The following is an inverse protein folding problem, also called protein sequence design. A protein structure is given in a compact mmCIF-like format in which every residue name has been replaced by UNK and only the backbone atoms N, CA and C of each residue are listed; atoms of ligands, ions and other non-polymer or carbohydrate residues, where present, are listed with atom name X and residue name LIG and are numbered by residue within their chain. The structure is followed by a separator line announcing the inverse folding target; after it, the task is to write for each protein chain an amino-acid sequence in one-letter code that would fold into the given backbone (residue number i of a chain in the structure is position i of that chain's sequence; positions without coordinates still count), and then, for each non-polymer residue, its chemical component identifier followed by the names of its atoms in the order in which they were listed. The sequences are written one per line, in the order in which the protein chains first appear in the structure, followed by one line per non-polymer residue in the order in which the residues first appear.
data_IF_896017185850
#
_entry.id   IF_896017185850
#
_cell.length_a   1.000
_cell.length_b   1.000
_cell.length_c   1.000
_cell.angle_alpha   90.00
_cell.angle_beta   90.00
_cell.angle_gamma   90.00
#
_symmetry.space_group_name_H-M   'P 1'
#
loop_
_entity.id
_entity.type
_entity.pdbx_description
1 polymer ?
#
# COMPACT_ATOMS: atom_id res chain seq x y z
N UNK A 1 -3.17 -3.15 29.46
CA UNK A 1 -2.29 -2.23 29.05
C UNK A 1 -1.66 -1.16 29.92
N UNK A 2 -2.94 -0.25 30.88
CA UNK A 2 -2.66 0.95 31.89
C UNK A 2 -1.94 -0.19 32.78
N UNK A 3 -2.69 -0.88 33.40
CA UNK A 3 -2.82 -1.49 34.64
C UNK A 3 -1.12 -2.28 34.32
N UNK A 4 -1.01 -3.12 33.54
CA UNK A 4 0.40 -3.98 33.09
C UNK A 4 1.68 -2.95 33.40
N UNK A 5 1.43 -1.73 32.93
CA UNK A 5 2.17 -0.32 32.97
C UNK A 5 2.21 -0.08 34.75
N UNK A 6 1.86 -0.45 35.32
CA UNK A 6 1.57 0.08 35.97
C UNK A 6 1.24 1.81 36.77
N UNK A 7 0.36 2.03 35.97
CA UNK A 7 -0.53 3.44 36.01
C UNK A 7 -2.02 2.54 36.31
N UNK A 8 -3.09 2.99 37.97
CA UNK A 8 -4.09 3.02 38.31
C UNK A 8 -4.81 3.70 37.36
N UNK A 9 -5.48 3.50 36.47
CA UNK A 9 -6.67 4.39 35.81
C UNK A 9 -7.95 4.50 36.50
N UNK A 10 -8.75 5.05 36.69
CA UNK A 10 -10.06 4.93 36.70
C UNK A 10 -10.57 5.16 35.44
N UNK A 11 -11.63 4.07 35.41
CA UNK A 11 -12.65 4.03 34.11
C UNK A 11 -13.34 5.38 33.80
N UNK A 12 -13.48 6.41 34.39
CA UNK A 12 -14.39 7.31 34.21
C UNK A 12 -12.90 8.36 33.23
N UNK A 13 -11.62 8.09 33.84
CA UNK A 13 -10.46 9.22 33.21
C UNK A 13 -10.45 8.77 32.04
N UNK A 14 -11.03 7.42 30.82
CA UNK A 14 -11.16 6.92 29.19
C UNK A 14 -12.23 7.27 28.95
N UNK A 15 -13.29 7.46 29.60
CA UNK A 15 -14.44 8.35 29.54
C UNK A 15 -13.70 10.34 28.91
N UNK A 16 -13.28 10.76 30.32
CA UNK A 16 -12.99 12.22 29.70
C UNK A 16 -11.92 11.97 29.07
N UNK A 17 -11.03 11.49 28.23
CA UNK A 17 -9.93 11.35 27.24
C UNK A 17 -10.78 10.90 26.11
N UNK A 18 -11.49 10.48 25.92
CA UNK A 18 -12.74 10.27 24.52
C UNK A 18 -13.30 11.61 24.27
N UNK A 19 -13.75 12.52 25.54
CA UNK A 19 -14.54 13.62 25.67
C UNK A 19 -13.30 14.79 24.95
N UNK A 20 -12.21 14.71 25.69
CA UNK A 20 -11.00 15.76 25.29
C UNK A 20 -10.74 15.72 23.76
N UNK A 21 -10.57 14.34 23.25
CA UNK A 21 -9.95 14.00 22.19
C UNK A 21 -10.62 13.44 20.65
N UNK A 22 -12.19 13.49 20.92
CA UNK A 22 -12.94 12.99 20.02
C UNK A 22 -13.37 14.45 19.39
N UNK A 23 -13.70 15.10 19.57
CA UNK A 23 -13.42 16.38 18.73
C UNK A 23 -12.39 16.83 18.36
N UNK A 24 -11.13 16.61 18.66
CA UNK A 24 -9.80 16.88 18.24
C UNK A 24 -9.33 16.01 16.77
N UNK A 25 -9.58 14.77 17.53
CA UNK A 25 -9.67 13.81 16.21
C UNK A 25 -10.74 13.98 15.39
N UNK A 26 -11.38 14.22 15.29
CA UNK A 26 -12.81 14.20 14.47
C UNK A 26 -12.34 15.95 13.34
N UNK A 27 -12.10 16.86 14.17
CA UNK A 27 -11.57 17.80 12.79
C UNK A 27 -10.30 17.48 12.34
N UNK A 28 -9.07 16.80 12.82
CA UNK A 28 -8.43 16.15 11.68
C UNK A 28 -8.90 15.39 11.12
N UNK A 29 -9.96 14.37 11.05
CA UNK A 29 -10.44 14.14 10.23
C UNK A 29 -10.86 14.16 9.07
N UNK A 30 -11.69 15.28 9.21
CA UNK A 30 -12.74 16.09 8.85
C UNK A 30 -11.67 16.78 7.23
N UNK A 31 -10.60 17.24 7.47
CA UNK A 31 -9.24 17.79 6.95
C UNK A 31 -8.70 16.97 6.28
N UNK A 32 -8.81 15.30 6.59
CA UNK A 32 -8.26 14.17 5.19
C UNK A 32 -9.25 13.50 4.50
N UNK A 33 -10.49 14.28 5.08
CA UNK A 33 -12.00 13.29 3.76
C UNK A 33 -11.68 14.22 2.71
N UNK A 34 -11.85 13.43 1.76
CA UNK A 34 -11.85 14.13 0.25
C UNK A 34 -13.21 14.55 -0.01
N UNK A 35 -13.54 15.61 -0.36
CA UNK A 35 -15.65 15.81 -1.06
C UNK A 35 -15.26 14.80 -2.26
N UNK A 36 -16.33 13.73 -1.70
CA UNK A 36 -16.78 12.63 -2.65
C UNK A 36 -17.34 12.76 -4.00
N UNK A 37 -16.54 12.66 -5.34
CA UNK A 37 -17.23 12.81 -6.37
C UNK A 37 -17.90 11.73 -6.99
N UNK A 38 -19.03 11.72 -6.82
CA UNK A 38 -20.09 10.48 -7.28
C UNK A 38 -21.03 9.74 -5.91
N UNK A 39 -22.15 9.07 -6.76
CA UNK A 39 -22.64 8.35 -5.13
C UNK A 39 -22.10 7.66 -4.50
N UNK A 40 -22.17 8.20 -3.01
CA UNK A 40 -21.64 7.25 -1.98
C UNK A 40 -22.79 6.33 -1.37
N UNK A 41 -22.55 4.95 -1.50
CA UNK A 41 -23.20 3.86 -0.71
C UNK A 41 -23.20 3.65 0.43
N UNK A 42 -24.10 4.24 1.59
CA UNK A 42 -23.88 4.27 2.93
C UNK A 42 -24.86 3.10 3.41
N UNK A 43 -24.35 2.33 4.32
CA UNK A 43 -25.34 1.65 5.40
C UNK A 43 -25.68 2.30 6.40
N UNK A 44 -26.77 2.49 6.99
CA UNK A 44 -27.44 2.83 8.05
C UNK A 44 -27.84 2.13 8.95
N UNK A 45 -27.14 1.91 9.92
CA UNK A 45 -27.47 1.34 11.33
C UNK A 45 -28.08 2.23 12.45
N UNK A 46 -29.16 1.38 13.26
CA UNK A 46 -29.61 2.13 14.14
C UNK A 46 -29.24 1.78 15.58
N UNK A 47 -28.37 3.06 16.41
CA UNK A 47 -28.11 2.76 17.44
C UNK A 47 -28.47 3.37 18.69
N UNK A 48 -28.84 2.81 19.74
CA UNK A 48 -29.66 3.48 20.75
C UNK A 48 -28.81 4.17 22.06
N UNK A 49 -28.64 5.22 22.14
CA UNK A 49 -28.28 5.95 22.52
C UNK A 49 -28.83 6.57 23.87
N UNK A 50 -28.72 6.33 25.03
CA UNK A 50 -29.49 6.72 26.20
C UNK A 50 -31.22 6.84 26.01
N UNK A 51 -31.49 5.70 25.22
CA UNK A 51 -33.09 5.40 25.24
C UNK A 51 -33.75 5.89 23.96
N UNK A 52 -32.76 6.37 23.17
CA UNK A 52 -33.11 7.33 21.64
C UNK A 52 -32.12 6.87 20.48
N UNK A 53 -33.19 6.21 19.54
CA UNK A 53 -32.34 5.91 18.44
C UNK A 53 -31.94 6.75 17.37
N UNK A 54 -30.66 6.63 17.08
CA UNK A 54 -29.82 7.30 16.81
C UNK A 54 -29.01 7.09 15.14
N UNK A 55 -29.46 7.30 14.32
CA UNK A 55 -28.59 6.54 12.85
C UNK A 55 -27.11 6.81 13.01
N UNK A 56 -26.52 5.96 12.51
CA UNK A 56 -24.76 5.38 12.30
C UNK A 56 -24.77 5.58 10.71
N UNK A 57 -24.06 5.81 10.38
CA UNK A 57 -23.72 6.22 8.62
C UNK A 57 -22.07 5.07 9.26
N UNK A 58 -22.33 4.08 7.70
CA UNK A 58 -20.95 3.72 7.96
C UNK A 58 -20.67 3.17 6.46
N UNK A 59 -19.36 3.00 5.98
CA UNK A 59 -19.06 2.50 4.53
C UNK A 59 -19.37 0.97 4.55
N UNK A 60 -20.15 0.83 3.62
CA UNK A 60 -20.36 -1.38 3.88
C UNK A 60 -18.63 -1.61 3.01
N UNK A 61 -18.31 -2.63 3.81
CA UNK A 61 -17.76 -3.44 3.82
C UNK A 61 -17.83 -5.04 3.15
N UNK A 62 -16.40 -5.44 2.59
CA UNK A 62 -16.56 -7.36 2.22
C UNK A 62 -16.51 -7.80 3.95
N UNK A 63 -18.50 -8.45 4.40
CA UNK A 63 -18.69 -8.57 4.81
C UNK A 63 -20.03 -8.53 5.30
N UNK A 64 -20.25 -7.54 4.97
CA UNK A 64 -22.01 -6.96 5.25
C UNK A 64 -22.83 -7.46 4.33
N UNK A 65 -23.74 -8.01 4.83
CA UNK A 65 -24.65 -8.61 4.60
C UNK A 65 -25.62 -7.86 3.38
N UNK A 66 -26.40 -8.44 2.31
CA UNK A 66 -27.30 -7.77 1.24
C UNK A 66 -28.72 -8.10 1.32
N UNK A 67 -29.69 -7.40 1.62
CA UNK A 67 -30.77 -7.30 1.82
C UNK A 67 -31.35 -6.99 0.52
N UNK A 68 -32.79 -7.40 -0.52
CA UNK A 68 -33.09 -6.57 -1.46
C UNK A 68 -34.36 -6.59 -1.02
N UNK A 69 -35.22 -5.18 -1.36
CA UNK A 69 -36.20 -4.91 -0.96
C UNK A 69 -36.75 -4.22 -2.03
N UNK A 70 -38.49 -4.25 -2.35
CA UNK A 70 -39.32 -4.06 -3.18
C UNK A 70 -39.47 -2.39 -2.51
N UNK A 71 -39.54 -1.58 -3.63
CA UNK A 71 -40.02 -0.37 -3.02
C UNK A 71 -41.76 -0.68 -3.43
N UNK A 72 -42.71 1.04 -2.49
CA UNK A 72 -43.64 0.83 -3.55
C UNK A 72 -44.21 1.00 -5.02
N UNK A 73 -43.25 1.41 -5.39
CA UNK A 73 -42.99 2.04 -6.78
C UNK A 73 -42.84 0.95 -7.55
N UNK A 74 -42.89 -0.70 -7.18
CA UNK A 74 -42.43 -2.26 -7.75
C UNK A 74 -40.52 -1.87 -8.02
N UNK A 75 -40.12 -0.88 -7.64
CA UNK A 75 -38.36 -1.01 -7.93
C UNK A 75 -37.63 -2.01 -6.73
N UNK A 76 -36.56 -2.48 -7.18
CA UNK A 76 -35.58 -3.30 -6.55
C UNK A 76 -34.35 -2.22 -5.65
N UNK A 77 -34.65 -2.65 -3.93
CA UNK A 77 -33.32 -1.64 -3.80
C UNK A 77 -32.87 -2.67 -3.23
N UNK A 78 -31.47 -2.15 -2.91
CA UNK A 78 -30.69 -3.18 -2.08
C UNK A 78 -29.81 -2.54 -1.21
N UNK A 79 -30.45 -3.32 0.67
CA UNK A 79 -29.58 -2.49 1.79
C UNK A 79 -28.45 -3.54 2.04
N UNK A 80 -27.32 -2.89 2.43
CA UNK A 80 -26.61 -3.34 3.14
C UNK A 80 -26.74 -3.17 4.41
N UNK A 81 -26.48 -4.79 5.49
CA UNK A 81 -26.74 -4.39 6.75
C UNK A 81 -25.78 -5.37 7.37
N UNK A 82 -25.35 -5.27 8.49
CA UNK A 82 -23.94 -5.54 9.49
C UNK A 82 -24.47 -6.62 10.74
N UNK A 83 -24.89 -7.95 10.65
CA UNK A 83 -25.33 -8.30 12.05
C UNK A 83 -24.41 -8.59 13.03
N UNK A 84 -24.91 -8.32 14.39
CA UNK A 84 -23.85 -8.38 15.98
C UNK A 84 -23.39 -9.69 15.90
N UNK A 85 -21.94 -9.91 15.46
CA UNK A 85 -21.27 -10.81 15.86
C UNK A 85 -21.72 -11.92 17.36
N UNK A 86 -22.65 -12.69 17.59
CA UNK A 86 -22.92 -13.26 18.79
C UNK A 86 -21.08 -13.63 19.08
N UNK A 87 -21.41 -13.06 20.67
CA UNK A 87 -20.01 -13.29 21.50
C UNK A 87 -20.18 -14.62 21.35
N UNK A 88 -19.35 -15.50 20.83
CA UNK A 88 -18.54 -17.04 21.39
C UNK A 88 -17.72 -16.93 22.44
N UNK A 89 -18.26 -17.29 23.74
CA UNK A 89 -17.68 -17.87 25.02
C UNK A 89 -16.31 -18.50 24.82
N UNK A 90 -15.15 -18.03 25.42
CA UNK A 90 -14.04 -19.02 25.49
C UNK A 90 -14.18 -19.94 26.68
N UNK A 91 -14.31 -20.80 26.73
CA UNK A 91 -13.66 -22.59 26.96
C UNK A 91 -13.27 -22.59 28.24
N UNK A 92 -13.95 -24.24 28.57
CA UNK A 92 -13.15 -24.80 29.59
C UNK A 92 -13.23 -26.72 29.23
N UNK A 93 -11.90 -27.28 29.22
CA UNK A 93 -11.64 -28.51 28.93
C UNK A 93 -12.11 -29.62 29.28
N UNK A 94 -12.34 -30.81 28.21
CA UNK A 94 -11.60 -32.07 28.15
C UNK A 94 -11.61 -33.38 29.66
N UNK A 95 -11.56 -34.36 28.83
CA UNK A 95 -11.97 -35.76 28.42
C UNK A 95 -12.84 -36.52 28.44
N UNK A 96 -13.40 -37.16 27.35
CA UNK A 96 -13.52 -38.62 27.06
C UNK A 96 -14.31 -38.56 25.95
N UNK A 97 -14.12 -39.60 25.21
CA UNK A 97 -14.56 -40.31 23.77
C UNK A 97 -15.51 -41.68 23.85
N UNK A 98 -15.99 -42.31 22.68
CA UNK A 98 -15.84 -41.92 21.52
C UNK A 98 -17.49 -42.40 20.52
N UNK A 99 -17.62 -41.79 19.03
CA UNK A 99 -18.27 -42.66 18.24
C UNK A 99 -19.25 -41.32 17.35
N UNK A 100 -19.12 -42.20 15.68
CA UNK A 100 -20.12 -42.16 14.83
C UNK A 100 -20.05 -40.85 13.80
N UNK A 101 -19.32 -41.47 12.88
CA UNK A 101 -20.26 -40.93 11.61
C UNK A 101 -21.40 -40.32 11.27
N UNK A 102 -21.74 -39.66 10.20
CA UNK A 102 -20.67 -39.76 8.88
C UNK A 102 -21.94 -38.02 7.97
N UNK A 103 -21.52 -37.12 7.51
CA UNK A 103 -22.23 -35.77 6.73
C UNK A 103 -21.54 -34.95 6.07
N UNK A 104 -20.36 -35.78 5.00
CA UNK A 104 -20.03 -35.10 4.15
C UNK A 104 -20.58 -33.74 3.28
N UNK A 105 -20.75 -32.65 3.53
CA UNK A 105 -20.49 -31.24 2.40
C UNK A 105 -19.47 -30.41 2.40
N UNK A 106 -19.11 -31.18 1.11
CA UNK A 106 -18.07 -30.71 0.57
C UNK A 106 -17.29 -28.93 0.30
N UNK A 107 -16.93 -28.23 1.56
CA UNK A 107 -16.42 -27.20 1.23
C UNK A 107 -15.69 -27.26 0.12
N UNK A 108 -15.58 -26.68 -1.13
CA UNK A 108 -14.85 -26.80 -2.26
C UNK A 108 -13.67 -25.77 -2.12
N UNK A 109 -12.52 -25.74 -0.56
CA UNK A 109 -11.62 -25.35 -0.78
C UNK A 109 -10.76 -25.22 -1.92
N UNK A 110 -11.21 -24.36 -3.06
CA UNK A 110 -10.15 -24.10 -4.03
C UNK A 110 -9.23 -23.66 -3.46
N UNK A 111 -7.84 -24.55 -3.41
CA UNK A 111 -6.50 -23.92 -2.77
C UNK A 111 -5.98 -22.80 -3.33
N UNK A 112 -6.35 -21.47 -2.50
CA UNK A 112 -6.07 -20.46 -2.86
C UNK A 112 -4.30 -20.56 -2.25
N UNK A 113 -3.27 -20.60 -3.02
CA UNK A 113 -2.20 -21.00 -2.95
C UNK A 113 -1.63 -19.72 -1.99
N UNK A 114 -0.80 -19.96 -0.86
CA UNK A 114 -0.44 -18.84 -0.64
C UNK A 114 0.44 -18.48 -0.93
N UNK A 115 0.15 -17.02 -1.16
CA UNK A 115 1.39 -16.11 -1.95
C UNK A 115 2.71 -16.17 -1.66
N UNK A 116 3.75 -16.54 -2.22
CA UNK A 116 5.27 -16.09 -1.77
C UNK A 116 5.66 -15.18 -1.08
N UNK A 117 5.15 -14.20 -1.07
CA UNK A 117 5.59 -13.18 -0.06
C UNK A 117 4.41 -12.33 0.76
N UNK A 118 3.99 -12.30 2.03
CA UNK A 118 3.40 -12.16 2.59
C UNK A 118 3.05 -10.42 2.14
N UNK A 119 1.71 -9.91 2.85
CA UNK A 119 1.50 -8.97 2.23
C UNK A 119 2.24 -7.47 3.24
N UNK A 120 2.55 -8.21 3.99
CA UNK A 120 3.68 -7.37 5.47
C UNK A 120 5.00 -7.06 4.34
N UNK A 121 5.65 -8.39 3.95
CA UNK A 121 6.88 -8.79 3.31
C UNK A 121 6.75 -7.21 1.53
N UNK A 122 5.59 -7.40 1.06
CA UNK A 122 5.18 -6.50 -0.29
C UNK A 122 5.06 -5.39 0.57
N UNK A 123 4.90 -4.87 1.56
CA UNK A 123 5.22 -3.62 2.21
C UNK A 123 6.90 -2.86 2.60
N UNK A 124 7.63 -4.24 3.04
CA UNK A 124 8.79 -3.89 3.16
C UNK A 124 9.26 -3.85 1.65
N UNK A 125 9.02 -4.51 0.81
CA UNK A 125 9.76 -4.16 -0.69
C UNK A 125 9.00 -3.23 -1.14
N UNK A 126 8.23 -2.61 -0.97
CA UNK A 126 7.80 -1.04 -1.43
C UNK A 126 8.55 -0.16 -0.20
N UNK A 127 9.14 -0.19 0.26
CA UNK A 127 10.14 0.83 1.16
C UNK A 127 11.39 0.38 0.52
N UNK A 128 11.89 -0.86 1.21
CA UNK A 128 12.94 -0.92 0.22
C UNK A 128 13.66 -0.74 -1.59
N UNK A 129 12.57 -0.54 -1.87
CA UNK A 129 12.76 0.09 -3.66
C UNK A 129 12.55 1.44 -4.07
N UNK A 130 11.64 2.24 -2.52
CA UNK A 130 12.18 3.35 -2.94
C UNK A 130 12.85 4.20 -2.49
N UNK A 131 13.85 3.23 -1.08
CA UNK A 131 15.02 3.85 -0.73
C UNK A 131 15.95 4.21 -1.67
N UNK A 132 16.25 2.68 -2.28
CA UNK A 132 17.17 2.06 -3.23
C UNK A 132 17.03 3.21 -4.38
N UNK A 133 15.88 3.39 -5.17
CA UNK A 133 15.43 4.61 -5.71
C UNK A 133 16.02 6.06 -5.61
N UNK A 134 15.56 6.40 -4.17
CA UNK A 134 15.88 7.64 -3.77
C UNK A 134 17.75 7.72 -3.92
N UNK A 135 17.91 6.84 -3.11
CA UNK A 135 19.45 6.82 -3.46
C UNK A 135 20.06 6.36 -4.51
N UNK A 136 19.86 5.52 -5.92
CA UNK A 136 20.34 5.91 -7.03
C UNK A 136 20.03 7.35 -7.68
N UNK A 137 18.75 7.73 -7.50
CA UNK A 137 18.23 9.27 -8.21
C UNK A 137 19.77 10.33 -7.29
N UNK A 138 20.48 9.83 -6.24
CA UNK A 138 21.21 10.94 -5.23
C UNK A 138 22.51 10.34 -6.25
N UNK A 139 22.90 9.02 -6.74
CA UNK A 139 24.10 8.67 -6.45
C UNK A 139 25.10 8.54 -7.82
N UNK A 140 23.64 7.49 -8.70
CA UNK A 140 23.80 7.10 -9.95
C UNK A 140 24.62 8.00 -11.10
N UNK A 141 25.73 7.60 -11.99
CA UNK A 141 25.86 8.41 -13.24
C UNK A 141 24.32 8.26 -13.74
N UNK A 142 23.49 9.42 -14.31
CA UNK A 142 22.41 9.35 -15.32
C UNK A 142 22.76 10.79 -16.55
N UNK A 143 22.72 10.31 -17.59
CA UNK A 143 22.53 10.81 -18.65
C UNK A 143 21.42 11.90 -18.53
N UNK A 144 21.58 13.09 -19.56
CA UNK A 144 20.38 13.83 -19.51
C UNK A 144 19.26 13.51 -20.34
N UNK A 145 19.61 12.98 -20.97
CA UNK A 145 18.23 12.66 -22.04
C UNK A 145 17.70 11.25 -21.22
N UNK A 146 18.13 10.36 -20.33
CA UNK A 146 17.56 9.41 -19.64
C UNK A 146 16.55 10.11 -17.91
N UNK A 147 16.85 11.28 -17.97
CA UNK A 147 16.68 12.67 -17.01
C UNK A 147 15.70 13.08 -17.59
N UNK A 148 15.43 13.25 -18.20
CA UNK A 148 14.38 14.07 -19.45
C UNK A 148 13.72 13.10 -19.46
N UNK A 149 13.89 11.97 -19.86
CA UNK A 149 12.90 10.91 -20.40
C UNK A 149 12.05 10.41 -18.81
N UNK A 150 13.02 10.57 -17.65
CA UNK A 150 12.29 10.27 -16.04
C UNK A 150 11.67 10.97 -15.85
N UNK A 151 11.54 12.53 -16.33
CA UNK A 151 10.80 13.56 -15.29
C UNK A 151 9.53 13.46 -16.42
N UNK A 152 9.28 12.96 -17.54
CA UNK A 152 7.84 13.20 -18.08
C UNK A 152 7.27 11.62 -17.71
N UNK A 153 8.14 10.60 -17.35
CA UNK A 153 7.57 9.47 -16.77
C UNK A 153 6.98 9.66 -16.14
N UNK A 154 7.83 10.37 -14.90
CA UNK A 154 6.97 10.44 -13.24
C UNK A 154 5.03 11.72 -13.45
N UNK A 155 5.35 12.10 -15.06
CA UNK A 155 4.08 12.70 -14.98
C UNK A 155 2.28 11.86 -15.26
N UNK A 156 3.52 10.38 -15.97
CA UNK A 156 2.33 9.30 -16.32
C UNK A 156 2.91 8.21 -15.14
N UNK A 157 2.88 8.47 -13.61
CA UNK A 157 2.92 8.00 -12.51
C UNK A 157 1.46 8.06 -11.65
N UNK A 158 1.22 7.34 -11.06
CA UNK A 158 -0.21 7.46 -10.29
C UNK A 158 0.12 8.85 -9.11
N UNK A 159 1.25 9.04 -8.96
CA UNK A 159 1.57 10.12 -8.25
C UNK A 159 1.47 11.62 -8.54
N UNK A 160 1.51 11.62 -9.52
CA UNK A 160 1.61 13.35 -9.93
C UNK A 160 0.23 13.78 -10.59
N UNK A 161 -0.37 14.86 -10.24
CA UNK A 161 -1.38 15.45 -10.78
C UNK A 161 -0.91 16.87 -11.43
N UNK A 162 -1.23 16.71 -12.65
CA UNK A 162 -0.85 18.30 -13.78
C UNK A 162 -2.38 18.98 -13.53
N UNK A 163 -2.90 20.40 -13.03
CA UNK A 163 -3.44 21.13 -12.87
C UNK A 163 -3.29 21.75 -14.51
N UNK A 164 -4.05 21.98 -14.87
CA UNK A 164 -4.63 22.75 -16.51
C UNK A 164 -5.57 23.25 -16.81
N UNK A 165 -5.63 24.93 -17.13
CA UNK A 165 -6.79 25.13 -17.97
C UNK A 165 -7.11 24.85 -19.15
N UNK A 166 -6.88 23.82 -19.28
CA UNK A 166 -7.71 23.01 -20.51
C UNK A 166 -9.02 22.59 -20.01
N UNK A 167 -10.04 22.58 -20.94
CA UNK A 167 -11.30 22.05 -19.95
C UNK A 167 -11.51 21.07 -20.08
N UNK A 168 -10.45 19.67 -20.24
CA UNK A 168 -10.72 18.23 -20.53
C UNK A 168 -10.38 17.35 -19.72
N UNK A 169 -9.57 18.12 -18.42
CA UNK A 169 -9.40 17.22 -17.43
C UNK A 169 -9.45 17.75 -16.33
N UNK A 170 -11.12 17.48 -15.54
CA UNK A 170 -11.15 17.32 -14.13
C UNK A 170 -10.63 16.22 -13.51
N UNK A 171 -9.63 17.42 -12.36
CA UNK A 171 -9.43 16.94 -11.16
C UNK A 171 -8.17 17.36 -10.51
N UNK A 172 -7.88 18.29 -9.88
CA UNK A 172 -7.15 19.11 -8.73
C UNK A 172 -6.95 18.17 -7.87
N UNK A 173 -5.37 18.88 -7.71
CA UNK A 173 -4.46 19.13 -6.18
C UNK A 173 -3.16 18.76 -6.79
N UNK A 174 -2.25 19.80 -6.44
CA UNK A 174 -0.69 19.01 -6.03
C UNK A 174 0.54 19.79 -5.64
N UNK A 175 1.00 21.46 -6.40
CA UNK A 175 1.67 22.16 -6.72
C UNK A 175 2.66 22.16 -5.94
N UNK A 176 2.94 22.06 -4.40
CA UNK A 176 3.28 22.83 -3.31
C UNK A 176 4.61 22.30 -2.73
N UNK A 177 4.90 20.79 -3.53
CA UNK A 177 6.18 20.03 -3.07
C UNK A 177 6.96 20.51 -3.85
N UNK A 178 6.83 20.65 -5.36
CA UNK A 178 7.74 20.89 -6.32
C UNK A 178 8.17 22.82 -6.52
N UNK A 179 7.66 23.29 -5.73
CA UNK A 179 7.71 24.65 -6.18
C UNK A 179 9.36 25.04 -5.11
N UNK A 180 9.63 24.52 -4.07
CA UNK A 180 11.21 24.55 -3.54
C UNK A 180 12.36 24.38 -4.33
N UNK A 181 11.83 23.21 -4.83
CA UNK A 181 13.26 23.00 -6.00
C UNK A 181 13.16 23.59 -7.33
N UNK A 182 11.80 23.93 -8.00
CA UNK A 182 11.63 25.01 -9.08
C UNK A 182 12.28 26.78 -8.36
N UNK A 183 12.38 27.47 -7.44
CA UNK A 183 12.92 28.32 -6.82
C UNK A 183 14.58 28.91 -7.27
N UNK A 184 15.10 27.30 -7.58
CA UNK A 184 16.70 27.53 -7.56
C UNK A 184 17.07 27.52 -9.06
N UNK A 185 16.24 27.73 -9.74
CA UNK A 185 16.14 27.53 -11.41
C UNK A 185 15.75 29.36 -11.55
N UNK A 186 15.31 29.93 -10.57
CA UNK A 186 15.03 31.80 -11.37
C UNK A 186 15.42 32.76 -10.43
N UNK A 187 16.13 33.34 -11.47
CA UNK A 187 17.43 34.46 -10.73
C UNK A 187 16.32 35.37 -10.19
N UNK A 188 17.29 36.25 -9.76
CA UNK A 188 16.48 37.18 -9.33
C UNK A 188 15.53 38.46 -10.13
N UNK A 189 15.61 38.65 -11.31
CA UNK A 189 14.94 39.11 -12.26
C UNK A 189 13.57 38.50 -12.21
N UNK A 190 13.11 37.06 -11.79
CA UNK A 190 11.99 36.15 -12.40
C UNK A 190 12.08 35.14 -13.16
N UNK A 191 13.56 35.39 -14.11
CA UNK A 191 13.97 34.50 -15.55
C UNK A 191 14.52 33.48 -14.51
N UNK A 192 14.29 33.01 -15.99
CA UNK A 192 15.20 31.46 -15.66
C UNK A 192 16.61 31.45 -15.71
N UNK A 193 17.34 31.19 -14.89
CA UNK A 193 18.86 31.30 -14.63
C UNK A 193 19.56 30.26 -13.72
N UNK A 194 19.72 29.27 -14.75
CA UNK A 194 20.79 27.86 -14.16
C UNK A 194 22.09 27.53 -15.01
N UNK A 195 22.32 26.74 -14.48
CA UNK A 195 23.85 25.83 -15.22
C UNK A 195 23.05 24.63 -15.43
N UNK A 196 23.80 23.48 -16.22
CA UNK A 196 23.12 22.02 -16.41
C UNK A 196 23.43 21.50 -15.17
N UNK A 197 24.32 21.98 -13.93
CA UNK A 197 24.80 20.84 -12.81
C UNK A 197 23.63 21.35 -11.73
N UNK A 198 23.09 22.32 -12.03
CA UNK A 198 21.79 22.99 -10.73
C UNK A 198 21.02 22.64 -11.44
N UNK A 199 20.39 22.40 -12.74
CA UNK A 199 19.34 22.00 -13.29
C UNK A 199 19.29 20.38 -12.79
N UNK A 200 20.22 19.67 -13.16
CA UNK A 200 20.68 18.37 -13.25
C UNK A 200 19.37 17.83 -11.47
N UNK A 201 20.49 18.54 -10.36
CA UNK A 201 20.04 18.28 -9.04
C UNK A 201 19.03 18.62 -9.22
N UNK A 202 18.03 19.55 -9.31
CA UNK A 202 16.47 20.28 -9.39
C UNK A 202 15.62 18.60 -9.67
N UNK A 203 15.81 18.39 -11.20
CA UNK A 203 15.44 17.24 -11.76
C UNK A 203 15.38 16.00 -10.70
N UNK A 204 16.68 15.78 -10.58
CA UNK A 204 16.53 14.67 -9.62
C UNK A 204 15.99 14.45 -8.00
N UNK A 205 16.07 16.25 -7.58
CA UNK A 205 15.03 15.97 -6.54
C UNK A 205 13.62 16.25 -6.57
N UNK A 206 13.49 16.69 -7.76
CA UNK A 206 12.10 16.83 -8.01
C UNK A 206 11.39 15.11 -8.31
N UNK A 207 12.44 14.25 -8.95
CA UNK A 207 11.89 12.47 -8.87
C UNK A 207 11.74 12.13 -7.92
N UNK A 208 12.57 12.38 -7.19
CA UNK A 208 12.60 12.10 -5.17
C UNK A 208 11.40 11.83 -5.01
N UNK A 209 10.61 13.59 -5.17
CA UNK A 209 9.64 14.00 -4.46
C UNK A 209 8.54 13.39 -5.39
N UNK A 210 8.85 12.65 -6.31
CA UNK A 210 7.31 12.68 -7.55
C UNK A 210 7.50 10.58 -7.33
N UNK A 211 8.34 10.23 -7.41
CA UNK A 211 8.64 8.92 -7.34
C UNK A 211 8.55 7.92 -6.26
N UNK A 212 7.70 7.19 -6.10
CA UNK A 212 7.61 6.27 -4.87
C UNK A 212 6.74 4.76 -5.56
N UNK A 213 7.59 3.69 -4.88
CA UNK A 213 7.26 2.62 -4.15
C UNK A 213 6.10 1.73 -3.52
N UNK A 214 5.80 2.86 -2.27
CA UNK A 214 5.61 2.45 -1.11
C UNK A 214 3.85 2.48 -1.37
N UNK A 215 3.42 1.45 -0.95
CA UNK A 215 2.07 0.84 -1.05
C UNK A 215 0.81 1.62 -0.11
N UNK A 216 1.70 1.96 0.98
CA UNK A 216 0.81 2.62 2.34
C UNK A 216 0.74 4.37 1.91
N UNK A 217 1.49 4.68 0.90
CA UNK A 217 1.14 6.56 0.46
C UNK A 217 0.76 6.43 -0.93
N UNK A 218 1.90 6.76 -1.73
CA UNK A 218 1.83 6.98 -3.20
C UNK A 218 2.82 5.90 -4.42
N UNK A 219 2.14 5.03 -4.33
CA UNK A 219 2.57 4.05 -5.44
C UNK A 219 2.24 4.32 -6.81
N UNK A 220 3.73 4.84 -7.69
CA UNK A 220 3.64 5.18 -8.87
C UNK A 220 3.25 3.89 -9.81
N UNK A 221 2.93 2.63 -9.42
CA UNK A 221 2.68 1.72 -10.43
C UNK A 221 4.13 1.08 -11.20
N UNK A 222 3.55 0.93 -12.46
CA UNK A 222 4.25 0.16 -13.10
C UNK A 222 5.55 1.10 -13.58
N UNK A 223 5.23 2.37 -13.47
CA UNK A 223 6.09 3.68 -13.56
C UNK A 223 7.69 3.85 -12.67
N UNK A 224 6.97 3.62 -12.00
CA UNK A 224 8.27 3.55 -11.07
C UNK A 224 9.46 2.64 -11.13
N UNK A 225 8.71 0.71 -11.51
CA UNK A 225 9.63 -0.28 -12.11
C UNK A 225 10.69 0.07 -13.13
N UNK A 226 9.90 0.56 -13.83
CA UNK A 226 10.80 1.39 -15.61
C UNK A 226 11.97 2.71 -14.76
N UNK A 227 11.15 3.40 -14.11
CA UNK A 227 12.03 4.29 -13.94
C UNK A 227 13.50 3.80 -12.55
N UNK A 228 13.15 2.86 -11.76
CA UNK A 228 14.12 2.72 -11.30
C UNK A 228 15.30 1.04 -11.83
N UNK A 229 14.90 0.91 -12.89
CA UNK A 229 15.20 -0.24 -13.99
C UNK A 229 16.31 0.54 -15.01
N UNK A 230 15.85 1.84 -15.47
CA UNK A 230 16.58 2.47 -16.25
C UNK A 230 17.75 2.95 -15.92
N UNK A 231 17.47 2.88 -14.12
CA UNK A 231 19.21 4.02 -13.58
C UNK A 231 19.63 2.78 -12.88
N UNK A 232 19.65 1.82 -13.00
CA UNK A 232 20.16 0.69 -12.22
C UNK A 232 19.56 0.59 -10.33
N UNK A 233 18.67 1.13 -10.00
CA UNK A 233 18.39 0.88 -8.99
C UNK A 233 18.48 -0.58 -7.57
N UNK A 234 18.62 -1.26 -8.85
CA UNK A 234 18.67 -2.29 -8.26
C UNK A 234 20.07 -2.86 -7.63
N UNK A 235 20.97 -2.01 -7.95
CA UNK A 235 22.24 -1.98 -7.37
C UNK A 235 22.26 -1.69 -5.95
N UNK A 236 20.77 -0.63 -5.82
CA UNK A 236 21.02 0.15 -4.26
C UNK A 236 20.35 -0.45 -3.46
N UNK A 237 19.25 -1.70 -3.63
CA UNK A 237 18.89 -2.63 -3.18
C UNK A 237 19.31 -3.17 -1.61
N UNK A 238 19.02 -3.39 -0.05
CA UNK A 238 19.74 -3.57 0.91
C UNK A 238 19.59 -4.98 0.87
N UNK A 239 20.34 -5.49 1.49
CA UNK A 239 20.54 -6.99 1.98
C UNK A 239 18.94 -7.52 1.97
N UNK A 240 18.61 -8.54 1.67
CA UNK A 240 17.33 -8.90 2.22
C UNK A 240 17.77 -10.12 2.90
N UNK A 241 18.67 -10.42 3.22
CA UNK A 241 19.33 -12.00 4.18
C UNK A 241 18.55 -11.68 5.52
N UNK A 242 18.04 -11.08 5.42
CA UNK A 242 17.37 -10.78 7.31
C UNK A 242 16.43 -11.49 7.83
N UNK A 243 16.04 -12.01 9.21
CA UNK A 243 15.49 -12.35 9.69
C UNK A 243 13.45 -11.77 9.33
N UNK A 244 13.55 -10.69 9.73
CA UNK A 244 12.86 -9.73 9.62
C UNK A 244 12.17 -9.95 7.90
N UNK A 245 12.46 -9.60 7.24
CA UNK A 245 12.11 -9.99 5.68
C UNK A 245 11.77 -11.80 5.12
N UNK A 246 13.00 -12.99 5.64
CA UNK A 246 13.17 -13.77 5.52
C UNK A 246 11.50 -14.68 6.21
N UNK A 247 11.45 -13.78 7.12
CA UNK A 247 9.85 -14.17 8.09
C UNK A 247 8.81 -14.18 7.30
N UNK A 248 8.89 -13.14 6.07
CA UNK A 248 7.91 -12.75 5.18
C UNK A 248 7.66 -13.63 4.22
N UNK A 249 8.22 -14.60 3.82
CA UNK A 249 8.54 -15.34 2.77
C UNK A 249 7.88 -16.71 2.98
N UNK A 250 7.13 -17.37 2.33
CA UNK A 250 6.34 -18.66 2.30
C UNK A 250 7.34 -19.59 2.41
N UNK A 251 6.89 -21.11 2.59
CA UNK A 251 7.74 -22.03 2.85
C UNK A 251 8.50 -22.45 1.28
N UNK A 252 7.78 -22.84 0.32
CA UNK A 252 8.53 -22.79 -0.99
C UNK A 252 9.00 -21.03 -1.53
N UNK A 253 8.76 -20.43 -1.03
CA UNK A 253 9.93 -18.85 -1.76
C UNK A 253 10.83 -18.91 -0.96
N UNK A 254 11.21 -19.60 0.34
CA UNK A 254 12.68 -19.99 1.40
C UNK A 254 13.40 -20.92 0.64
N UNK A 255 12.51 -21.75 0.40
CA UNK A 255 13.38 -22.89 0.04
C UNK A 255 14.05 -22.63 -1.46
N UNK A 256 13.22 -21.76 -2.44
CA UNK A 256 13.71 -21.63 -3.37
C UNK A 256 14.69 -20.29 -3.15
N UNK A 257 14.62 -19.63 -2.21
CA UNK A 257 16.00 -18.59 -1.72
C UNK A 257 17.37 -19.53 -1.13
N UNK A 258 17.17 -20.62 -1.31
CA UNK A 258 18.09 -21.68 -0.92
C UNK A 258 19.01 -21.97 -2.03
N UNK A 259 18.17 -21.89 -3.20
CA UNK A 259 18.83 -22.11 -4.50
C UNK A 259 20.15 -21.30 -4.86
N UNK A 260 21.17 -22.04 -4.86
CA UNK A 260 22.63 -21.15 -5.19
C UNK A 260 23.25 -20.82 -3.75
N UNK A 261 22.75 -21.00 -2.89
CA UNK A 261 23.61 -20.82 -1.63
C UNK A 261 24.10 -22.71 -1.25
N UNK A 262 24.89 -22.43 -0.06
CA UNK A 262 25.57 -23.61 0.63
C UNK A 262 24.55 -23.88 2.07
N UNK A 263 22.86 -23.45 1.82
CA UNK A 263 21.69 -23.97 2.61
C UNK A 263 21.22 -24.93 2.60
N UNK A 264 21.00 -25.80 2.97
CA UNK A 264 19.76 -26.94 2.59
C UNK A 264 18.60 -27.32 3.61
N UNK A 265 17.70 -26.76 3.01
CA UNK A 265 16.22 -26.83 3.50
C UNK A 265 16.01 -27.74 4.51
N UNK A 266 15.56 -27.12 5.95
CA UNK A 266 15.43 -27.62 7.07
C UNK A 266 13.99 -28.77 7.03
N UNK A 267 13.68 -28.97 7.66
CA UNK A 267 12.34 -30.16 8.05
C UNK A 267 11.22 -29.12 8.77
N UNK A 268 11.74 -27.91 9.58
CA UNK A 268 11.09 -26.62 10.21
C UNK A 268 11.58 -25.24 9.29
N UNK A 269 11.00 -24.66 9.17
CA UNK A 269 10.99 -23.26 8.18
C UNK A 269 11.94 -22.40 8.89
N UNK A 270 11.43 -22.42 10.64
CA UNK A 270 12.00 -21.61 11.16
C UNK A 270 14.16 -21.68 11.38
N UNK A 271 14.60 -23.20 11.11
CA UNK A 271 15.57 -23.35 11.37
C UNK A 271 16.46 -23.09 9.97
N UNK A 272 15.86 -23.27 8.77
CA UNK A 272 15.90 -23.23 7.97
C UNK A 272 15.87 -21.70 7.20
N UNK A 273 14.72 -20.44 7.93
CA UNK A 273 15.55 -19.19 8.22
C UNK A 273 16.77 -18.84 8.82
N UNK A 274 16.52 -19.49 10.05
CA UNK A 274 18.27 -19.38 10.80
C UNK A 274 19.74 -19.74 9.96
N UNK A 275 19.74 -20.58 8.91
CA UNK A 275 21.03 -21.15 8.72
C UNK A 275 20.80 -19.99 7.16
N UNK A 276 19.74 -19.32 6.63
CA UNK A 276 20.10 -18.34 5.20
C UNK A 276 20.00 -17.64 6.26
N UNK A 277 19.13 -16.54 7.15
CA UNK A 277 19.86 -15.82 8.03
C UNK A 277 21.41 -15.25 7.60
N UNK A 278 22.24 -16.83 8.59
CA UNK A 278 23.38 -16.66 8.94
C UNK A 278 24.47 -17.06 7.54
N UNK A 279 24.16 -17.25 6.73
CA UNK A 279 24.85 -17.49 5.55
C UNK A 279 24.53 -16.12 4.87
N UNK A 280 23.80 -14.95 4.83
CA UNK A 280 23.64 -14.11 4.51
C UNK A 280 24.24 -12.76 5.16
N UNK A 281 25.04 -13.07 6.43
CA UNK A 281 25.54 -12.10 6.87
C UNK A 281 26.65 -11.71 5.98
N UNK A 282 27.11 -12.54 5.04
CA UNK A 282 28.49 -12.34 4.57
C UNK A 282 28.19 -12.18 3.04
N UNK A 283 27.21 -12.78 2.48
CA UNK A 283 26.65 -12.68 1.14
C UNK A 283 25.57 -11.61 1.01
N UNK A 284 25.23 -11.08 -0.23
CA UNK A 284 24.21 -10.13 -0.45
C UNK A 284 23.20 -10.72 -1.04
N UNK A 285 21.90 -10.68 -0.60
CA UNK A 285 20.92 -11.60 -0.59
C UNK A 285 19.97 -9.89 -1.24
N UNK A 286 19.18 -10.51 -2.23
CA UNK A 286 18.11 -9.28 -2.97
C UNK A 286 16.76 -10.69 -3.52
N UNK A 287 15.97 -10.57 -3.30
CA UNK A 287 14.86 -11.39 -3.53
C UNK A 287 14.14 -10.85 -5.24
N UNK A 288 13.77 -12.03 -5.91
CA UNK A 288 13.46 -11.38 -7.56
C UNK A 288 12.26 -10.64 -7.27
N UNK A 289 11.16 -10.45 -6.32
CA UNK A 289 10.12 -10.08 -6.52
C UNK A 289 10.16 -8.12 -6.14
N UNK A 290 11.57 -8.19 -5.06
CA UNK A 290 12.09 -6.79 -5.35
C UNK A 290 12.52 -5.96 -6.39
N UNK A 291 13.02 -6.53 -6.88
CA UNK A 291 13.80 -6.18 -8.35
C UNK A 291 12.53 -5.20 -9.24
N UNK A 292 13.56 -3.88 -9.37
CA UNK A 292 12.81 -2.88 -10.53
C UNK A 292 12.47 -3.18 -12.11
N UNK A 293 13.07 -4.46 -12.75
CA UNK A 293 12.82 -4.59 -14.15
C UNK A 293 11.27 -5.19 -13.66
N UNK A 294 10.34 -4.49 -14.62
CA UNK A 294 9.05 -4.58 -15.02
C UNK A 294 8.53 -5.88 -14.71
N UNK A 295 7.15 -6.27 -15.29
CA UNK A 295 6.82 -7.66 -14.94
C UNK A 295 5.55 -7.30 -16.68
N UNK A 296 6.06 -8.30 -17.65
CA UNK A 296 6.01 -7.96 -18.92
C UNK A 296 4.44 -8.20 -19.40
N UNK A 297 3.64 -8.99 -18.41
CA UNK A 297 2.41 -8.53 -18.29
C UNK A 297 1.72 -8.28 -18.40
N UNK A 298 1.90 -6.83 -16.74
CA UNK A 298 2.11 -5.99 -16.18
C UNK A 298 1.97 -4.64 -17.26
N UNK A 299 3.08 -4.50 -17.64
CA UNK A 299 3.77 -3.68 -18.90
C UNK A 299 3.01 -3.29 -19.92
N UNK A 300 3.12 -4.56 -20.52
CA UNK A 300 1.87 -4.82 -21.36
C UNK A 300 0.78 -4.28 -21.16
N UNK A 301 -0.22 -4.78 -20.41
CA UNK A 301 -1.03 -4.34 -19.57
C UNK A 301 -1.46 -2.57 -19.63
N UNK A 302 -0.52 -2.13 -18.55
CA UNK A 302 -0.60 -0.87 -18.52
C UNK A 302 -0.57 0.01 -19.85
N UNK A 303 0.35 -0.61 -20.95
CA UNK A 303 0.90 0.09 -22.66
C UNK A 303 -0.52 -0.35 -22.91
N UNK A 304 -1.45 -1.36 -23.09
CA UNK A 304 -2.62 -1.67 -23.81
C UNK A 304 -3.90 -0.24 -22.86
N UNK A 305 -3.60 -0.22 -21.73
CA UNK A 305 -4.63 0.90 -21.35
C UNK A 305 -4.22 2.33 -21.76
N UNK A 306 -3.32 2.73 -21.68
CA UNK A 306 -2.85 3.61 -22.00
C UNK A 306 -2.81 4.36 -23.44
N UNK A 307 -3.01 3.58 -24.46
CA UNK A 307 -3.00 3.78 -25.42
C UNK A 307 -4.53 3.77 -26.07
N UNK A 308 -5.63 3.29 -25.45
CA UNK A 308 -7.22 3.17 -25.47
C UNK A 308 -7.30 4.18 -24.97
N UNK A 309 -6.90 5.15 -24.17
CA UNK A 309 -7.32 5.91 -23.57
C UNK A 309 -6.73 7.54 -24.85
N UNK A 310 -5.68 7.38 -25.34
CA UNK A 310 -5.01 8.63 -26.36
C UNK A 310 -5.65 8.42 -27.87
N UNK A 311 -6.34 7.40 -28.21
CA UNK A 311 -6.93 7.02 -29.14
C UNK A 311 -8.52 7.91 -28.99
N UNK A 312 -9.21 7.88 -28.22
CA UNK A 312 -10.83 8.84 -27.88
C UNK A 312 -10.24 10.55 -28.50
N UNK A 313 -9.16 10.85 -28.55
CA UNK A 313 -8.76 12.19 -28.21
C UNK A 313 -8.23 12.50 -29.83
N UNK A 314 -8.31 11.81 -30.83
CA UNK A 314 -7.84 12.34 -31.96
C UNK A 314 -9.07 12.81 -33.03
#
# INVERSE_FOLDING_TARGET
MFQERGFEVDHSTINRWVLAYAPMIEKRLRQFRRSHCGSVRIDETYVKIRGKWRYLYGKSGKGDCTAMFLDREGKVQSAHFRMPEARQAKGKGDPTAPGGEDGNEAIDVSAKTRPDVTRNGIGMIGDFRTDALHEALARAPIEDDTLMAMLVLAFAGQNVSVDSGSEVSGHLYGSRRFVRHVVRLIGESGKLVFDMDTLRVVARLTLIDALSARTNRSDSGVVVRVAGDAIGADAYLPNMGTEEFLACLSRPALEASCGGTSVVPCPRVRDTRAALVEHFKEERFVHQSALFAPDDAKLAEWLAKSMEHGGKDV
#
